data_IF_475746602054
#
_entry.id   IF_475746602054
#
_cell.length_a   1.000
_cell.length_b   1.000
_cell.length_c   1.000
_cell.angle_alpha   90.00
_cell.angle_beta   90.00
_cell.angle_gamma   90.00
#
_symmetry.space_group_name_H-M   'P 1'
#
loop_
_entity.id
_entity.type
_entity.pdbx_description
1 polymer ?
#
# COMPACT_ATOMS: atom_id res chain seq x y z
N UNK A 1 -15.72 -3.48 1.03
CA UNK A 1 -15.23 -2.14 0.96
C UNK A 1 -14.44 -1.71 -0.24
N UNK A 2 -14.80 -0.99 -1.36
CA UNK A 2 -14.00 -0.81 -1.62
C UNK A 2 -12.12 -0.13 -1.56
N UNK A 3 -11.14 -0.84 -2.22
CA UNK A 3 -10.05 -0.75 -1.71
C UNK A 3 -9.71 0.94 -1.45
N UNK A 4 -9.20 1.32 -0.58
CA UNK A 4 -8.77 2.81 -0.59
C UNK A 4 -7.94 3.92 -1.26
N UNK A 5 -7.18 2.52 -1.33
CA UNK A 5 -6.20 3.42 -2.41
C UNK A 5 -6.51 3.80 -4.43
N UNK A 6 -7.60 2.73 -4.69
CA UNK A 6 -8.42 2.96 -5.98
C UNK A 6 -9.15 3.77 -5.99
N UNK A 7 -9.86 4.24 -4.77
CA UNK A 7 -10.77 5.03 -4.30
C UNK A 7 -10.17 6.51 -4.84
N UNK A 8 -8.84 6.57 -4.28
CA UNK A 8 -7.97 8.01 -3.81
C UNK A 8 -7.63 7.97 -5.45
N UNK A 9 -7.09 6.82 -6.55
CA UNK A 9 -6.39 7.27 -7.41
C UNK A 9 -7.35 7.44 -8.26
N UNK A 10 -8.64 6.93 -7.95
CA UNK A 10 -10.06 7.67 -8.67
C UNK A 10 -10.04 9.07 -8.73
N UNK A 11 -10.28 9.55 -6.90
CA UNK A 11 -10.82 11.01 -7.22
C UNK A 11 -9.51 12.02 -7.58
N UNK A 12 -8.25 11.27 -7.34
CA UNK A 12 -7.25 12.09 -8.01
C UNK A 12 -7.24 12.40 -9.42
N UNK A 13 -7.84 11.84 -10.18
CA UNK A 13 -7.43 11.40 -12.12
C UNK A 13 -6.18 10.56 -12.20
N UNK A 14 -6.01 9.46 -11.07
CA UNK A 14 -4.72 9.23 -11.29
C UNK A 14 -4.87 7.13 -11.64
N UNK A 15 -3.64 6.73 -12.19
CA UNK A 15 -3.66 5.40 -11.91
C UNK A 15 -2.67 4.87 -11.15
N UNK A 16 -4.24 4.08 -10.24
CA UNK A 16 -2.71 3.37 -8.97
C UNK A 16 -1.51 2.54 -9.75
N UNK A 17 -1.67 1.88 -10.43
CA UNK A 17 0.26 1.49 -10.73
C UNK A 17 0.84 2.34 -10.99
N UNK A 18 0.37 4.06 -11.28
CA UNK A 18 1.38 5.27 -11.25
C UNK A 18 1.93 5.92 -9.78
N UNK A 19 0.75 5.09 -8.65
CA UNK A 19 1.04 5.73 -7.69
C UNK A 19 1.94 4.75 -6.61
N UNK A 20 2.72 5.57 -5.87
CA UNK A 20 3.30 4.80 -4.78
C UNK A 20 3.05 5.15 -3.27
N UNK A 21 2.77 3.91 -2.84
CA UNK A 21 1.66 3.81 -1.26
C UNK A 21 3.03 3.91 -0.43
N UNK A 22 3.04 4.67 1.14
CA UNK A 22 3.65 4.85 1.97
C UNK A 22 2.94 4.06 3.32
N UNK A 23 3.16 2.66 3.54
CA UNK A 23 2.09 1.92 4.84
C UNK A 23 2.95 1.74 5.71
N UNK A 24 2.10 1.47 6.83
CA UNK A 24 3.09 0.78 7.83
C UNK A 24 2.42 -0.71 8.57
N UNK A 25 0.86 -0.82 7.99
CA UNK A 25 -0.17 -1.56 8.67
C UNK A 25 -0.02 -2.92 7.91
N UNK A 26 -0.37 -4.08 8.26
CA UNK A 26 -0.36 -5.17 7.51
C UNK A 26 -1.30 -5.51 6.19
N UNK A 27 -2.60 -4.57 6.70
CA UNK A 27 -3.97 -4.72 6.13
C UNK A 27 -3.95 -3.57 5.12
N UNK A 28 -2.89 -2.27 5.37
CA UNK A 28 -2.87 -1.41 4.21
C UNK A 28 -1.50 -1.69 3.28
N UNK A 29 -0.89 -2.52 3.67
CA UNK A 29 0.67 -2.81 2.47
C UNK A 29 -0.24 -3.97 1.82
N UNK A 30 -1.15 -5.10 1.85
CA UNK A 30 -1.72 -5.77 0.99
C UNK A 30 -2.57 -4.86 0.22
N UNK A 31 -3.71 -4.18 0.74
CA UNK A 31 -4.44 -3.42 0.21
C UNK A 31 -3.68 -2.63 -1.16
N UNK A 32 -2.17 -1.68 -0.47
CA UNK A 32 -1.86 -1.10 -1.54
C UNK A 32 -1.19 -1.99 -2.66
N UNK A 33 -0.50 -3.53 -2.40
CA UNK A 33 -0.31 -3.87 -3.02
C UNK A 33 -1.07 -4.68 -4.01
N UNK A 34 -2.58 -4.92 -3.71
CA UNK A 34 -3.97 -5.48 -4.39
C UNK A 34 -4.34 -4.31 -5.58
N UNK A 35 -3.88 -3.27 -5.15
CA UNK A 35 -4.23 -1.73 -6.29
C UNK A 35 -3.32 -1.90 -7.10
N UNK A 36 -2.05 -2.09 -7.29
CA UNK A 36 -1.21 -2.45 -8.32
C UNK A 36 -0.17 -1.46 -8.70
N UNK A 37 -0.40 -0.64 -6.90
CA UNK A 37 0.57 0.60 -7.07
C UNK A 37 1.99 0.03 -6.10
N UNK A 38 3.24 0.89 -6.42
CA UNK A 38 4.26 0.42 -5.71
C UNK A 38 4.31 0.54 -4.07
N UNK A 39 4.43 0.25 -3.30
CA UNK A 39 4.11 -0.62 -1.70
C UNK A 39 5.74 0.00 -1.35
N UNK A 40 5.58 0.93 -0.62
CA UNK A 40 6.85 0.74 0.39
C UNK A 40 6.48 0.83 1.63
N UNK A 41 7.10 -0.55 2.35
CA UNK A 41 6.82 -0.49 3.95
C UNK A 41 7.19 0.03 4.96
N UNK A 42 6.53 0.90 5.86
CA UNK A 42 7.12 1.88 6.86
C UNK A 42 7.37 0.77 8.26
N UNK A 43 8.72 0.87 8.76
CA UNK A 43 8.69 0.35 9.93
C UNK A 43 8.75 0.95 11.37
N UNK A 44 7.78 2.40 10.99
CA UNK A 44 7.87 3.17 11.92
C UNK A 44 7.42 3.11 13.48
N UNK A 45 6.03 2.01 13.50
CA UNK A 45 5.44 1.41 14.34
C UNK A 45 5.46 -0.22 14.86
N UNK A 46 5.23 -0.81 14.07
CA UNK A 46 5.99 -1.90 13.75
C UNK A 46 7.15 -2.44 13.95
N UNK A 47 7.86 -3.40 14.57
CA UNK A 47 8.91 -3.96 13.41
C UNK A 47 9.11 -4.88 12.23
N UNK A 48 10.10 -4.68 11.56
CA UNK A 48 10.03 -5.46 9.88
C UNK A 48 9.29 -6.73 9.78
N UNK A 49 9.83 -7.70 10.62
CA UNK A 49 9.54 -8.98 11.48
C UNK A 49 7.74 -9.10 11.50
N UNK A 50 6.81 -8.33 11.74
CA UNK A 50 5.60 -7.73 11.51
C UNK A 50 5.09 -7.98 9.91
N UNK A 51 5.66 -7.50 9.54
CA UNK A 51 5.32 -6.47 7.56
C UNK A 51 5.86 -7.37 6.86
N UNK A 52 6.83 -7.83 6.88
CA UNK A 52 7.66 -8.21 5.91
C UNK A 52 7.05 -9.42 4.98
N UNK A 53 6.16 -10.36 5.40
CA UNK A 53 5.39 -11.07 4.67
C UNK A 53 4.16 -10.32 4.09
N UNK A 54 3.92 -9.04 4.00
CA UNK A 54 2.93 -8.70 3.04
C UNK A 54 2.97 -8.03 2.08
N UNK A 55 4.24 -8.72 1.22
CA UNK A 55 4.14 -8.17 0.22
C UNK A 55 4.71 -7.18 -0.65
N UNK A 56 5.25 -6.23 0.09
CA UNK A 56 5.65 -4.83 -0.08
C UNK A 56 7.03 -4.98 -1.05
N UNK A 57 6.84 -3.89 -2.01
CA UNK A 57 8.64 -3.38 -2.61
C UNK A 57 9.76 -3.71 -2.12
N UNK A 58 9.40 -2.50 -1.33
CA UNK A 58 10.24 -2.23 -0.49
C UNK A 58 10.28 -1.95 1.31
#
# INVERSE_FOLDING_TARGET
>A
APDPFLVAAKELGLDAKGCVVLEGSPSSIRAGVASGATVIALCTSPERSKIENCDAHF
#
